data_IF_034671150579
#
_entry.id   IF_034671150579
#
_cell.length_a   1.000
_cell.length_b   1.000
_cell.length_c   1.000
_cell.angle_alpha   90.00
_cell.angle_beta   90.00
_cell.angle_gamma   90.00
#
_symmetry.space_group_name_H-M   'P 1'
#
loop_
_entity.id
_entity.type
_entity.pdbx_description
1 polymer ?
#
# COMPACT_ATOMS: atom_id res chain seq x y z
N UNK A 1 -12.51 9.44 -100.53
CA UNK A 1 -11.28 8.89 -100.04
C UNK A 1 -10.37 9.71 -99.76
N UNK A 2 -10.39 10.40 -98.92
CA UNK A 2 -9.99 9.50 -97.48
C UNK A 2 -10.40 10.61 -96.32
N UNK A 3 -11.44 9.63 -95.53
CA UNK A 3 -11.67 10.20 -93.99
C UNK A 3 -10.26 10.23 -93.21
N UNK A 4 -9.84 11.11 -92.90
CA UNK A 4 -8.63 10.46 -91.55
C UNK A 4 -9.27 10.77 -89.90
N UNK A 5 -9.13 9.94 -89.73
CA UNK A 5 -9.99 9.48 -88.30
C UNK A 5 -9.15 9.68 -87.31
N UNK A 6 -7.90 10.68 -87.20
CA UNK A 6 -7.30 10.28 -86.39
C UNK A 6 -7.66 11.43 -85.10
N UNK A 7 -8.77 11.08 -84.25
CA UNK A 7 -9.08 12.10 -83.49
C UNK A 7 -9.92 10.83 -82.43
N UNK A 8 -9.42 9.97 -81.75
CA UNK A 8 -9.87 8.95 -81.06
C UNK A 8 -8.69 8.06 -80.04
N UNK A 9 -8.54 8.45 -79.06
CA UNK A 9 -7.72 7.55 -77.99
C UNK A 9 -6.57 7.15 -77.91
N UNK A 10 -5.87 8.40 -77.94
CA UNK A 10 -4.37 8.54 -77.14
C UNK A 10 -4.17 9.05 -76.00
N UNK A 11 -5.34 8.58 -75.12
CA UNK A 11 -4.66 9.31 -73.74
C UNK A 11 -3.79 7.81 -72.63
N UNK A 12 -2.81 8.27 -73.21
CA UNK A 12 -1.63 7.82 -72.52
C UNK A 12 -1.63 8.69 -71.38
N UNK A 13 -2.21 8.67 -69.99
CA UNK A 13 -1.78 9.05 -68.90
C UNK A 13 -0.30 8.58 -68.83
N UNK A 14 1.14 9.79 -68.79
CA UNK A 14 1.79 9.26 -68.32
C UNK A 14 1.84 8.31 -66.75
N UNK A 15 2.30 7.44 -66.73
CA UNK A 15 2.49 7.03 -65.15
C UNK A 15 3.50 7.77 -64.34
N UNK A 16 3.97 9.02 -64.36
CA UNK A 16 4.76 9.86 -63.45
C UNK A 16 4.29 10.71 -62.97
N UNK A 17 3.30 11.30 -63.13
CA UNK A 17 2.74 12.53 -62.91
C UNK A 17 2.09 13.07 -61.38
N UNK A 18 2.35 11.51 -60.33
CA UNK A 18 1.70 11.99 -58.98
C UNK A 18 3.11 12.45 -58.14
N UNK A 19 3.84 12.16 -58.53
CA UNK A 19 5.31 12.59 -58.33
C UNK A 19 5.85 14.25 -58.13
N UNK A 20 5.22 14.75 -58.71
CA UNK A 20 5.24 16.38 -58.61
C UNK A 20 5.08 17.15 -57.29
N UNK A 21 5.96 18.05 -57.12
CA UNK A 21 6.24 19.38 -56.21
C UNK A 21 4.62 19.72 -55.71
N UNK A 22 4.28 19.43 -55.14
CA UNK A 22 2.47 20.01 -54.68
C UNK A 22 1.48 18.82 -54.89
N UNK A 23 2.00 18.19 -55.54
CA UNK A 23 0.92 17.01 -55.26
C UNK A 23 0.45 16.40 -53.65
N UNK A 24 -0.80 16.26 -53.49
CA UNK A 24 -1.15 15.99 -52.81
C UNK A 24 -1.12 14.37 -52.46
N UNK A 25 -0.43 13.69 -52.76
CA UNK A 25 0.25 12.31 -52.70
C UNK A 25 2.02 12.29 -52.21
N UNK A 26 2.17 13.51 -52.72
CA UNK A 26 3.50 13.84 -52.71
C UNK A 26 3.79 14.13 -50.97
N UNK A 27 2.71 15.14 -50.46
CA UNK A 27 2.79 15.64 -49.21
C UNK A 27 2.35 14.35 -48.36
N UNK A 28 0.98 13.60 -48.63
CA UNK A 28 1.45 12.54 -47.81
C UNK A 28 2.38 11.48 -47.48
N UNK A 29 3.28 11.76 -48.77
CA UNK A 29 4.53 10.43 -48.08
C UNK A 29 5.52 11.18 -47.45
N UNK A 30 5.70 12.82 -47.79
CA UNK A 30 6.41 13.39 -46.06
C UNK A 30 6.36 13.10 -45.12
N UNK A 31 4.72 12.67 -45.14
CA UNK A 31 3.92 13.06 -43.54
C UNK A 31 4.44 11.05 -42.85
N UNK A 32 4.45 10.28 -43.84
CA UNK A 32 4.54 9.21 -43.80
C UNK A 32 5.11 8.55 -42.59
N UNK A 33 7.01 9.21 -42.67
CA UNK A 33 8.21 8.78 -41.63
C UNK A 33 7.40 9.18 -39.97
N UNK A 34 6.96 10.45 -40.03
CA UNK A 34 6.33 11.28 -38.91
C UNK A 34 5.01 9.93 -38.18
N UNK A 35 4.28 10.23 -39.13
CA UNK A 35 3.56 8.72 -38.48
C UNK A 35 3.75 7.58 -38.36
N UNK A 36 4.58 6.92 -39.00
CA UNK A 36 5.49 5.33 -38.65
C UNK A 36 6.30 5.85 -37.31
N UNK A 37 6.89 6.63 -36.89
CA UNK A 37 7.21 7.42 -35.63
C UNK A 37 6.82 7.34 -34.64
N UNK A 38 5.72 8.20 -34.84
CA UNK A 38 4.32 8.28 -33.82
C UNK A 38 3.97 6.90 -33.57
N UNK A 39 3.49 6.27 -34.17
CA UNK A 39 2.77 4.71 -33.92
C UNK A 39 3.41 4.16 -33.37
N UNK A 40 5.08 3.71 -33.52
CA UNK A 40 6.36 3.43 -32.93
C UNK A 40 6.16 3.35 -31.65
N UNK A 41 6.08 5.08 -31.35
CA UNK A 41 6.34 5.92 -29.84
C UNK A 41 5.09 5.31 -29.11
N UNK A 42 4.32 5.43 -29.75
CA UNK A 42 2.71 5.56 -29.10
C UNK A 42 2.41 3.58 -28.80
N UNK A 43 3.11 2.76 -29.22
CA UNK A 43 3.16 1.36 -28.99
C UNK A 43 3.93 1.33 -27.63
N UNK A 44 5.46 2.16 -27.91
CA UNK A 44 6.33 1.68 -26.62
C UNK A 44 5.57 2.42 -25.30
N UNK A 45 4.94 3.54 -25.52
CA UNK A 45 4.55 4.32 -24.43
C UNK A 45 3.53 3.28 -23.92
N UNK A 46 2.46 2.83 -24.92
CA UNK A 46 1.51 1.90 -24.08
C UNK A 46 2.17 0.40 -23.44
N UNK A 47 3.25 -0.05 -23.89
CA UNK A 47 3.67 -1.20 -23.29
C UNK A 47 4.63 -0.07 -21.93
N UNK A 48 5.19 0.72 -21.80
CA UNK A 48 5.59 1.43 -20.34
C UNK A 48 4.50 1.57 -19.02
N UNK A 49 3.65 2.44 -20.07
CA UNK A 49 2.29 2.35 -19.05
C UNK A 49 1.78 1.07 -18.21
N UNK A 50 1.92 -0.29 -18.96
CA UNK A 50 0.82 -1.47 -18.44
C UNK A 50 2.20 -1.98 -17.59
N UNK A 51 3.52 -1.97 -17.52
CA UNK A 51 4.75 -2.22 -16.64
C UNK A 51 4.50 -1.01 -15.33
N UNK A 52 4.23 0.36 -15.45
CA UNK A 52 4.04 1.07 -14.26
C UNK A 52 2.80 0.94 -13.61
N UNK A 53 1.57 0.58 -14.36
CA UNK A 53 0.41 -0.01 -13.86
C UNK A 53 0.82 -0.62 -12.58
N UNK A 54 1.43 -2.22 -13.04
CA UNK A 54 1.65 -2.92 -12.55
C UNK A 54 2.82 -2.83 -11.45
N UNK A 55 3.62 -2.14 -11.27
CA UNK A 55 4.80 -1.31 -10.40
C UNK A 55 3.90 -0.34 -9.32
N UNK A 56 2.60 0.57 -10.03
CA UNK A 56 2.32 1.13 -9.27
C UNK A 56 1.24 0.40 -8.18
N UNK A 57 0.81 -0.54 -8.39
CA UNK A 57 -0.31 -1.66 -7.33
C UNK A 57 0.62 -2.41 -6.41
N UNK A 58 1.42 -3.15 -7.11
CA UNK A 58 3.01 -3.50 -6.59
C UNK A 58 3.56 -2.59 -5.21
N UNK A 59 3.85 -1.38 -5.34
CA UNK A 59 3.77 -0.24 -4.39
C UNK A 59 2.97 -0.22 -3.30
N UNK A 60 1.80 0.17 -4.18
CA UNK A 60 0.43 0.54 -3.20
C UNK A 60 0.25 -0.89 -2.06
N UNK A 61 0.55 -2.33 -2.75
CA UNK A 61 0.45 -2.98 -1.76
C UNK A 61 1.13 -3.53 -0.48
N UNK A 62 2.58 -2.65 -1.16
CA UNK A 62 4.01 -2.93 -0.04
C UNK A 62 3.62 -1.54 0.47
N UNK A 63 3.10 -0.30 0.69
CA UNK A 63 3.08 0.88 1.09
C UNK A 63 1.80 0.17 2.57
N UNK A 64 0.86 0.00 2.02
CA UNK A 64 -0.16 -0.66 2.47
C UNK A 64 0.35 -1.99 3.69
N UNK A 65 1.09 -2.60 3.45
CA UNK A 65 1.50 -3.68 4.34
C UNK A 65 2.56 -2.75 5.23
N UNK A 66 3.31 -1.74 4.99
CA UNK A 66 4.34 -1.37 5.67
C UNK A 66 4.01 -0.27 6.66
N UNK A 67 2.56 0.04 6.22
CA UNK A 67 1.49 0.64 7.18
C UNK A 67 0.87 -0.17 8.57
N UNK A 68 0.39 -1.69 7.97
CA UNK A 68 -0.32 -2.44 8.81
C UNK A 68 1.25 -3.13 9.55
N UNK A 69 2.16 -3.24 9.36
CA UNK A 69 3.61 -3.91 10.22
C UNK A 69 3.59 -2.73 11.02
N UNK A 70 3.84 -1.46 11.27
CA UNK A 70 4.08 -0.42 12.43
C UNK A 70 3.00 -0.46 13.08
N UNK A 71 2.21 -0.90 12.56
CA UNK A 71 0.69 -0.80 13.85
C UNK A 71 0.89 -2.30 14.67
N UNK A 72 1.47 -3.52 14.14
CA UNK A 72 1.71 -4.69 14.60
C UNK A 72 2.82 -4.38 15.42
N UNK A 73 4.27 -3.71 15.04
CA UNK A 73 5.16 -3.87 15.91
C UNK A 73 5.29 -2.66 17.27
N UNK A 74 3.97 -1.60 16.98
CA UNK A 74 3.76 -0.38 17.95
C UNK A 74 2.84 -1.11 18.86
N UNK A 75 2.05 -2.42 18.87
CA UNK A 75 1.26 -3.03 19.69
C UNK A 75 2.44 -4.22 20.22
N UNK A 76 3.02 -4.86 19.44
CA UNK A 76 4.22 -5.75 20.29
C UNK A 76 4.73 -4.91 21.15
N UNK A 77 5.43 -4.14 20.90
CA UNK A 77 5.91 -3.05 21.53
C UNK A 77 5.30 -2.50 22.82
N UNK A 78 4.45 -2.36 23.14
CA UNK A 78 3.53 -1.72 23.72
C UNK A 78 3.45 -3.28 25.25
N UNK A 79 2.93 -3.94 24.39
CA UNK A 79 3.25 -5.69 25.00
C UNK A 79 3.85 -5.84 25.87
N UNK A 80 5.34 -5.88 25.12
CA UNK A 80 6.58 -6.14 25.79
C UNK A 80 7.16 -5.30 27.04
N UNK A 81 6.92 -4.14 26.34
CA UNK A 81 7.21 -3.26 27.49
C UNK A 81 6.66 -3.30 29.10
N UNK A 82 5.01 -3.80 29.02
CA UNK A 82 4.23 -4.10 30.32
C UNK A 82 4.80 -5.55 30.60
N UNK A 83 5.39 -6.38 30.00
CA UNK A 83 6.29 -7.82 30.54
C UNK A 83 7.08 -7.47 31.23
N UNK A 84 8.32 -6.72 30.31
CA UNK A 84 9.89 -6.41 31.39
C UNK A 84 9.77 -5.43 32.42
N UNK A 85 8.56 -4.65 33.19
CA UNK A 85 8.37 -4.11 34.16
C UNK A 85 8.96 -2.79 33.92
N UNK A 86 9.48 -2.73 32.32
CA UNK A 86 9.86 -1.33 32.55
C UNK A 86 8.72 -0.23 32.76
N UNK A 87 9.07 0.71 33.37
CA UNK A 87 8.06 2.29 33.98
C UNK A 87 6.81 2.34 32.80
N UNK A 88 5.64 1.64 33.24
CA UNK A 88 4.51 1.88 32.02
C UNK A 88 4.12 3.47 32.28
N UNK A 89 3.84 3.95 31.55
CA UNK A 89 3.20 5.22 31.80
C UNK A 89 1.70 4.78 32.00
N UNK A 90 0.97 5.95 32.83
CA UNK A 90 -0.54 6.23 32.87
C UNK A 90 -1.36 5.75 31.21
N UNK A 91 -0.90 6.52 30.39
CA UNK A 91 -1.39 7.07 29.06
C UNK A 91 0.33 6.59 27.80
N UNK A 92 0.12 6.00 27.22
CA UNK A 92 1.29 5.95 26.21
C UNK A 92 0.35 7.17 24.63
N UNK A 93 0.48 8.18 25.05
CA UNK A 93 0.25 8.94 23.76
C UNK A 93 0.30 8.78 22.24
N UNK A 94 1.30 7.88 21.92
CA UNK A 94 1.57 7.09 20.84
C UNK A 94 0.99 6.61 20.67
N UNK A 95 1.11 5.46 21.24
CA UNK A 95 0.05 4.38 20.84
C UNK A 95 -1.81 4.57 21.20
N UNK A 96 -1.85 5.50 21.80
CA UNK A 96 -3.13 6.23 21.43
C UNK A 96 -3.68 6.61 20.53
N UNK A 97 -2.81 7.51 19.46
CA UNK A 97 -2.76 8.19 18.46
C UNK A 97 -2.85 6.89 17.57
N UNK A 98 -2.63 5.85 17.67
CA UNK A 98 -2.64 4.74 16.76
C UNK A 98 -3.93 4.48 16.50
N UNK A 99 -5.28 4.60 17.21
CA UNK A 99 -6.24 4.20 17.19
C UNK A 99 -6.87 4.00 15.77
N UNK A 100 -7.30 5.54 15.64
CA UNK A 100 -7.77 5.37 14.18
C UNK A 100 -7.40 4.87 13.06
N UNK A 101 -6.24 5.01 13.13
CA UNK A 101 -5.42 4.51 11.89
C UNK A 101 -5.30 2.86 12.21
N UNK A 102 -5.54 2.31 13.09
CA UNK A 102 -5.88 0.91 13.40
C UNK A 102 -7.63 0.67 12.94
N UNK A 103 -8.18 1.33 12.88
CA UNK A 103 -9.54 1.57 12.88
C UNK A 103 -9.97 1.28 11.22
N UNK A 104 -9.05 2.50 10.87
CA UNK A 104 -9.02 2.03 9.59
C UNK A 104 -8.15 0.80 8.75
N UNK A 105 -7.28 0.34 9.22
CA UNK A 105 -6.41 -0.24 7.79
C UNK A 105 -6.84 -1.49 8.49
N UNK A 106 -7.28 -1.80 9.58
CA UNK A 106 -8.02 -3.60 10.18
C UNK A 106 -9.21 -3.18 10.79
N UNK A 107 -10.16 -2.38 10.96
CA UNK A 107 -11.39 -2.20 11.55
C UNK A 107 -11.56 -2.35 13.04
N UNK A 108 -12.76 -2.42 13.65
CA UNK A 108 -12.67 -2.31 14.61
C UNK A 108 -11.92 -3.25 15.55
N UNK A 109 -12.25 -4.52 15.19
CA UNK A 109 -11.54 -6.04 16.02
C UNK A 109 -10.25 -5.52 16.53
N UNK A 110 -9.27 -5.20 15.76
CA UNK A 110 -7.72 -4.71 15.93
C UNK A 110 -7.99 -3.52 17.03
N UNK A 111 -8.99 -2.31 16.80
CA UNK A 111 -8.50 -0.99 17.76
C UNK A 111 -9.30 -1.95 18.90
N UNK A 112 -10.71 -2.02 19.11
CA UNK A 112 -10.93 -2.63 20.13
C UNK A 112 -9.90 -3.80 20.78
N UNK A 113 -9.00 -4.79 20.42
CA UNK A 113 -8.24 -5.54 20.55
C UNK A 113 -7.17 -4.32 21.41
N UNK A 114 -6.61 -3.14 20.65
CA UNK A 114 -5.61 -2.02 21.10
C UNK A 114 -6.21 -1.37 22.66
N UNK A 115 -7.27 -1.54 22.78
CA UNK A 115 -8.03 -0.58 23.58
C UNK A 115 -8.07 -1.47 24.75
N UNK A 116 -8.07 -2.67 24.77
CA UNK A 116 -7.96 -3.68 25.64
C UNK A 116 -6.37 -3.69 26.35
N UNK A 117 -5.83 -3.50 25.73
CA UNK A 117 -4.38 -3.75 25.59
C UNK A 117 -3.79 -2.17 26.88
N UNK A 118 -4.51 -0.92 25.98
CA UNK A 118 -4.26 0.03 26.98
C UNK A 118 -5.13 0.27 28.28
N UNK A 119 -6.19 0.06 28.37
CA UNK A 119 -6.62 -0.52 29.65
C UNK A 119 -6.25 -1.23 30.74
N UNK A 120 -5.56 -2.55 30.15
CA UNK A 120 -4.80 -3.45 31.18
C UNK A 120 -3.40 -3.12 31.70
N UNK A 121 -2.88 -1.51 30.65
CA UNK A 121 -2.07 -1.15 31.02
C UNK A 121 -1.51 -0.18 31.83
N UNK A 122 -2.74 0.45 32.20
CA UNK A 122 -3.71 1.32 33.25
C UNK A 122 -3.80 0.90 34.25
N UNK A 123 -4.31 -0.32 33.92
CA UNK A 123 -4.31 -1.16 35.33
C UNK A 123 -2.83 -1.50 36.04
N UNK A 124 -1.79 -1.89 35.22
CA UNK A 124 -0.65 -2.27 35.74
C UNK A 124 0.23 -1.36 36.69
N UNK A 125 -0.07 -0.15 35.59
CA UNK A 125 0.57 1.06 36.44
C UNK A 125 0.16 1.49 37.44
N UNK A 126 -1.19 1.24 38.04
CA UNK A 126 -1.98 1.54 38.97
C UNK A 126 -1.63 0.79 39.89
N UNK A 127 -1.51 -0.54 39.77
CA UNK A 127 -0.88 -1.23 40.30
C UNK A 127 1.00 -1.01 41.14
N UNK A 128 1.79 -0.44 40.00
CA UNK A 128 2.58 -0.13 40.29
C UNK A 128 2.61 1.17 41.30
N UNK A 129 1.79 2.11 41.07
CA UNK A 129 1.80 3.60 41.62
C UNK A 129 1.46 3.19 43.00
N UNK A 130 0.57 2.43 43.50
CA UNK A 130 0.25 1.81 44.77
C UNK A 130 1.47 1.05 45.76
N UNK A 131 2.13 0.21 44.70
CA UNK A 131 3.30 -0.36 45.12
C UNK A 131 4.58 0.61 45.53
N UNK A 132 4.52 1.74 44.75
CA UNK A 132 5.72 2.90 44.87
C UNK A 132 5.34 3.91 46.08
N UNK A 133 4.13 4.15 46.42
CA UNK A 133 3.23 4.55 47.48
C UNK A 133 3.17 4.16 48.92
N UNK A 134 3.66 2.29 48.82
CA UNK A 134 4.19 1.07 49.68
C UNK A 134 5.41 1.04 49.59
N UNK A 135 6.36 1.55 49.78
CA UNK A 135 7.69 1.77 49.60
C UNK A 135 8.20 0.52 48.86
N UNK A 136 7.49 0.49 47.63
CA UNK A 136 7.79 -0.48 46.62
C UNK A 136 7.52 -2.14 47.26
N UNK A 137 6.27 -2.35 48.29
CA UNK A 137 6.06 -3.29 48.84
C UNK A 137 4.87 -3.70 48.00
N UNK A 138 4.65 -4.86 47.25
CA UNK A 138 3.56 -4.73 46.54
C UNK A 138 2.37 -5.53 47.97
N UNK A 139 1.28 -4.62 47.67
CA UNK A 139 0.33 -4.91 48.87
C UNK A 139 -0.70 -6.27 48.77
N UNK A 140 -0.64 -6.88 49.46
CA UNK A 140 -0.91 -8.69 49.20
C UNK A 140 -2.04 -8.58 48.57
N UNK A 141 -3.04 -8.04 48.75
CA UNK A 141 -4.04 -8.19 48.15
C UNK A 141 -4.33 -7.70 46.71
N UNK A 142 -3.04 -6.93 45.66
CA UNK A 142 -2.71 -6.65 44.82
C UNK A 142 -1.84 -8.01 44.10
N UNK A 143 -1.16 -8.52 44.50
CA UNK A 143 0.08 -10.14 44.07
C UNK A 143 -0.53 -10.72 42.73
N UNK A 144 -2.35 -11.11 43.81
CA UNK A 144 -2.57 -11.86 42.32
C UNK A 144 -2.89 -11.27 41.33
N UNK A 145 -3.77 -10.10 41.41
CA UNK A 145 -4.00 -9.14 40.18
C UNK A 145 -2.73 -8.60 39.31
N UNK A 146 -1.57 -8.30 40.05
CA UNK A 146 -0.70 -8.68 39.52
C UNK A 146 0.20 -9.82 38.25
N UNK A 147 -0.05 -10.35 39.24
CA UNK A 147 0.61 -11.71 38.57
C UNK A 147 0.04 -12.45 37.18
N UNK A 148 -1.17 -12.09 37.33
CA UNK A 148 -2.30 -12.47 36.56
C UNK A 148 -2.56 -11.54 35.15
N UNK A 149 -2.52 -10.33 35.22
CA UNK A 149 -1.98 -9.18 34.45
C UNK A 149 -0.43 -9.27 33.81
N UNK A 150 0.22 -9.58 34.54
CA UNK A 150 1.56 -10.02 33.76
C UNK A 150 1.67 -11.05 32.94
N UNK A 151 0.69 -12.31 33.13
CA UNK A 151 0.46 -13.77 32.38
C UNK A 151 0.03 -12.82 31.79
N UNK A 152 -1.10 -12.57 31.34
CA UNK A 152 -2.15 -12.08 30.39
C UNK A 152 -1.26 -10.93 29.17
N UNK A 153 -0.40 -10.21 29.81
CA UNK A 153 0.18 -9.58 28.73
C UNK A 153 1.68 -10.67 28.31
N UNK A 154 2.03 -11.32 28.97
CA UNK A 154 3.17 -12.25 28.31
C UNK A 154 2.58 -13.40 27.31
N UNK A 155 1.17 -13.90 27.40
CA UNK A 155 0.35 -14.44 26.35
C UNK A 155 0.37 -13.89 25.34
N UNK A 156 -0.44 -12.28 25.66
CA UNK A 156 -0.60 -11.23 24.69
C UNK A 156 0.52 -11.18 23.60
N UNK A 157 1.33 -11.21 24.48
CA UNK A 157 2.70 -10.90 23.19
C UNK A 157 3.13 -11.66 22.25
N UNK A 158 3.87 -13.19 23.11
CA UNK A 158 4.16 -14.28 22.50
C UNK A 158 2.75 -15.06 21.33
N UNK A 159 1.75 -14.77 21.68
CA UNK A 159 0.63 -15.49 20.63
C UNK A 159 0.09 -14.86 20.00
N UNK A 160 -1.18 -14.23 21.12
CA UNK A 160 -2.19 -13.80 20.54
C UNK A 160 -2.43 -12.63 19.54
N UNK A 161 -1.24 -11.59 19.70
CA UNK A 161 -0.90 -10.42 19.16
C UNK A 161 -0.54 -11.14 17.36
N UNK A 162 0.30 -11.85 17.82
CA UNK A 162 0.83 -12.26 16.47
C UNK A 162 -0.50 -13.04 15.72
N UNK A 163 -1.37 -13.76 15.98
CA UNK A 163 -2.42 -14.19 15.67
C UNK A 163 -3.57 -13.58 15.42
N UNK A 164 -4.17 -12.66 16.14
CA UNK A 164 -4.96 -11.04 15.40
C UNK A 164 -4.43 -10.62 13.99
N UNK A 165 -3.14 -10.31 14.22
CA UNK A 165 -2.59 -9.43 13.06
C UNK A 165 -2.58 -10.03 11.86
N UNK A 166 -2.03 -11.56 11.72
CA UNK A 166 -1.77 -12.46 10.84
C UNK A 166 -2.66 -12.86 9.80
N UNK A 167 -3.82 -12.53 9.71
CA UNK A 167 -4.47 -12.78 8.48
C UNK A 167 -4.84 -11.33 7.74
N UNK A 168 -4.13 -10.09 8.07
CA UNK A 168 -4.21 -9.23 7.57
C UNK A 168 -2.70 -8.62 7.06
N UNK A 169 -1.48 -9.43 7.44
CA UNK A 169 -0.23 -9.55 7.34
C UNK A 169 0.48 -10.56 6.29
N UNK A 170 -0.61 -11.36 5.61
CA UNK A 170 -0.32 -12.55 4.78
C UNK A 170 -0.65 -11.74 3.34
N UNK A 171 1.00 -11.77 2.67
CA UNK A 171 1.16 -11.46 1.40
C UNK A 171 0.13 -12.52 0.39
N UNK A 172 0.01 -13.81 1.09
CA UNK A 172 -0.37 -14.75 -0.57
C UNK A 172 -1.68 -14.05 -0.80
N UNK A 173 -1.94 -13.30 -0.18
CA UNK A 173 -3.90 -13.06 -0.30
C UNK A 173 -3.53 -11.71 -1.15
N UNK A 174 -2.61 -11.56 -1.75
CA UNK A 174 -2.08 -10.34 -2.44
C UNK A 174 -1.68 -10.14 -4.30
N UNK A 175 -2.01 -11.64 -4.48
CA UNK A 175 -1.57 -11.96 -6.08
C UNK A 175 -2.83 -11.32 -6.84
#
# INVERSE_FOLDING_TARGET
MRLDFRKAFGMCIPATDWFVNGSVSFELIKGLPAALIALGLGFVATRIQQQQAKVATAKLNLDLFERRYKLFEATWHELSQAVQREHIAISNPEFTNLFPSAQFLFGMEIRDYMDEISKNCTKLWLIQERTRANQNIVPQELITAQTDLLKWFAKQAMEDCRARFGPYLDFSKWK
#
